data_IF_945046554399
#
_entry.id   IF_945046554399
#
_cell.length_a   1.000
_cell.length_b   1.000
_cell.length_c   1.000
_cell.angle_alpha   90.00
_cell.angle_beta   90.00
_cell.angle_gamma   90.00
#
_symmetry.space_group_name_H-M   'P 1'
#
loop_
_entity.id
_entity.type
_entity.pdbx_description
1 polymer ?
#
# COMPACT_ATOMS: atom_id res chain seq x y z
N UNK A 1 14.98 -10.79 0.04
CA UNK A 1 15.15 -9.87 1.23
C UNK A 1 14.46 -11.04 2.06
N UNK A 2 14.36 -10.36 3.28
CA UNK A 2 13.04 -10.67 4.24
C UNK A 2 11.74 -10.25 4.05
N UNK A 3 10.81 -11.20 4.97
CA UNK A 3 9.60 -10.48 5.07
C UNK A 3 8.87 -8.75 5.37
N UNK A 4 10.30 -8.39 6.19
CA UNK A 4 10.42 -6.79 6.28
C UNK A 4 10.73 -6.24 5.41
N UNK A 5 11.51 -6.36 4.69
CA UNK A 5 12.35 -5.82 3.53
C UNK A 5 11.85 -5.91 2.45
N UNK A 6 10.54 -6.92 2.27
CA UNK A 6 9.63 -6.86 1.44
C UNK A 6 8.88 -6.34 1.53
N UNK A 7 8.07 -6.29 2.46
CA UNK A 7 7.43 -5.38 3.45
C UNK A 7 7.36 -3.79 3.52
N UNK A 8 8.75 -3.18 3.59
CA UNK A 8 8.87 -1.84 3.64
C UNK A 8 8.89 -1.33 2.32
N UNK A 9 9.93 -2.34 1.36
CA UNK A 9 9.78 -1.84 -0.36
C UNK A 9 8.21 -1.87 -0.94
N UNK A 10 7.51 -2.56 -0.79
CA UNK A 10 5.95 -2.17 -0.46
C UNK A 10 5.80 -1.01 -0.74
N UNK A 11 5.42 -0.58 1.14
CA UNK A 11 5.58 0.83 1.33
C UNK A 11 5.81 2.18 0.86
N UNK A 12 7.48 1.91 0.36
CA UNK A 12 8.31 2.92 -0.13
C UNK A 12 7.73 2.94 -1.29
N UNK A 13 7.22 2.32 -2.33
CA UNK A 13 6.72 2.70 -3.48
C UNK A 13 5.22 2.79 -3.61
N UNK A 14 4.78 2.41 -2.53
CA UNK A 14 3.09 3.10 -2.65
C UNK A 14 3.05 4.34 -2.04
N UNK A 15 4.01 4.70 -1.01
CA UNK A 15 4.42 6.36 -0.52
C UNK A 15 4.43 7.26 -2.06
N UNK A 16 5.85 6.81 -2.88
CA UNK A 16 5.38 7.78 -4.30
C UNK A 16 4.09 8.65 -4.83
N UNK A 17 3.00 7.68 -4.68
CA UNK A 17 2.69 8.45 -4.87
C UNK A 17 1.54 9.34 -3.95
N UNK A 18 1.91 9.47 -3.08
CA UNK A 18 1.53 10.18 -1.69
C UNK A 18 2.38 11.68 -1.65
N UNK A 19 3.07 11.55 -2.90
CA UNK A 19 4.17 13.06 -2.75
C UNK A 19 3.19 13.94 -3.78
N UNK A 20 3.22 15.14 -2.74
CA UNK A 20 2.51 16.42 -3.32
C UNK A 20 3.34 16.55 -4.85
N UNK A 21 2.25 16.69 -6.10
CA UNK A 21 2.38 16.84 -7.13
C UNK A 21 1.13 16.34 -8.12
N UNK A 22 1.34 16.28 -9.50
CA UNK A 22 0.67 16.01 -10.41
C UNK A 22 0.42 14.10 -10.37
N UNK A 23 0.94 13.80 -9.76
CA UNK A 23 0.78 12.17 -9.48
C UNK A 23 0.87 12.00 -8.24
N UNK A 24 -0.05 13.14 -7.42
CA UNK A 24 -0.80 12.88 -6.13
C UNK A 24 -2.03 12.28 -6.33
N UNK A 25 -2.40 10.61 -5.98
CA UNK A 25 -3.18 10.17 -6.00
C UNK A 25 -3.17 8.73 -4.63
N UNK A 26 -4.22 8.99 -4.02
CA UNK A 26 -4.38 7.54 -2.33
C UNK A 26 -4.72 6.25 -3.41
N UNK A 27 -5.68 6.79 -5.05
CA UNK A 27 -5.59 5.38 -5.16
C UNK A 27 -4.88 4.58 -5.78
N UNK A 28 -3.88 5.08 -6.41
CA UNK A 28 -2.56 4.07 -7.25
C UNK A 28 -1.71 3.91 -5.49
N UNK A 29 -1.69 4.68 -4.96
CA UNK A 29 -1.14 4.22 -3.39
C UNK A 29 -1.05 2.96 -3.00
N UNK A 30 -1.88 3.18 -2.53
CA UNK A 30 -3.49 1.50 -2.25
C UNK A 30 -3.01 0.36 -3.18
N UNK A 31 -3.29 0.98 -4.59
CA UNK A 31 -3.13 0.27 -5.96
C UNK A 31 -1.68 -0.72 -6.16
N UNK A 32 -0.93 0.15 -6.09
CA UNK A 32 1.09 -0.08 -6.12
C UNK A 32 0.83 -1.48 -5.03
N UNK A 33 0.37 -1.01 -3.68
CA UNK A 33 1.22 -1.09 -2.11
C UNK A 33 0.54 -2.88 -2.58
N UNK A 34 -0.79 -3.19 -2.51
CA UNK A 34 -1.71 -4.47 -2.70
C UNK A 34 -0.75 -5.50 -4.02
N UNK A 35 -1.00 -4.73 -4.92
CA UNK A 35 0.06 -5.13 -6.20
C UNK A 35 1.50 -6.07 -5.99
N UNK A 36 2.08 -5.45 -5.02
CA UNK A 36 3.42 -5.42 -4.79
C UNK A 36 3.33 -6.92 -3.31
N UNK A 37 2.74 -6.27 -2.54
CA UNK A 37 2.39 -7.76 -1.60
C UNK A 37 1.99 -8.85 -2.18
N UNK A 38 1.53 -9.13 -3.37
CA UNK A 38 1.20 -10.23 -4.10
C UNK A 38 2.37 -10.82 -5.33
N UNK A 39 3.48 -10.36 -5.22
CA UNK A 39 4.35 -10.42 -5.70
C UNK A 39 5.51 -11.08 -5.24
N UNK A 40 5.49 -11.62 -4.00
CA UNK A 40 6.45 -12.42 -2.68
C UNK A 40 6.03 -12.95 -1.82
N UNK A 41 5.91 -14.00 -1.95
CA UNK A 41 5.60 -15.38 -1.43
C UNK A 41 5.05 -15.25 0.14
N UNK A 42 6.42 -14.25 0.80
CA UNK A 42 6.46 -13.98 2.14
C UNK A 42 5.26 -12.81 2.46
N UNK A 43 4.56 -12.14 1.45
CA UNK A 43 3.73 -10.93 1.75
C UNK A 43 2.77 -11.63 1.28
N UNK A 44 2.50 -12.58 0.06
CA UNK A 44 1.05 -12.44 -0.59
C UNK A 44 -0.07 -12.83 0.56
N UNK A 45 0.08 -13.47 1.24
CA UNK A 45 -1.09 -13.88 2.56
C UNK A 45 -1.52 -12.80 2.94
N UNK A 46 -0.44 -12.07 3.59
CA UNK A 46 -1.40 -10.22 3.97
C UNK A 46 -1.89 -9.29 2.88
N UNK A 47 -1.30 -9.65 1.35
CA UNK A 47 -1.74 -8.96 0.66
C UNK A 47 -3.46 -9.22 -0.38
N UNK A 48 -3.93 -10.89 0.06
CA UNK A 48 -4.88 -11.31 -0.16
C UNK A 48 -5.72 -10.79 0.96
N UNK A 49 -5.27 -11.01 2.78
CA UNK A 49 -6.07 -11.31 4.06
C UNK A 49 -6.34 -9.33 3.88
N UNK A 50 -5.87 -8.41 3.21
CA UNK A 50 -5.51 -7.23 3.50
C UNK A 50 -6.75 -6.02 2.83
N UNK A 51 -6.93 -6.96 1.39
CA UNK A 51 -7.32 -6.37 0.01
C UNK A 51 -8.72 -5.90 0.29
N UNK A 52 -9.49 -6.44 1.22
CA UNK A 52 -10.46 -5.08 1.39
C UNK A 52 -10.65 -4.00 2.47
N UNK A 53 -9.34 -4.23 3.30
CA UNK A 53 -9.25 -3.28 4.29
C UNK A 53 -8.22 -1.99 3.42
N UNK A 54 -8.16 -2.04 2.22
CA UNK A 54 -7.37 -1.53 0.98
C UNK A 54 -8.42 -0.77 0.17
N UNK A 55 -9.45 -1.45 -0.38
CA UNK A 55 -11.21 -0.93 -0.46
C UNK A 55 -11.21 -0.40 0.32
N UNK A 56 -11.55 -0.49 1.86
CA UNK A 56 -11.96 0.66 2.32
C UNK A 56 -11.49 2.30 2.64
N UNK A 57 -9.84 2.01 2.65
CA UNK A 57 -9.08 3.13 2.20
C UNK A 57 -8.96 3.56 1.16
N UNK A 58 -9.75 3.43 -0.17
CA UNK A 58 -9.90 3.98 -1.38
C UNK A 58 -11.34 4.67 -1.40
N UNK A 59 -12.01 4.15 -0.64
CA UNK A 59 -13.13 5.23 -0.14
C UNK A 59 -13.87 6.38 0.00
N UNK A 60 -12.43 6.52 0.83
CA UNK A 60 -12.18 7.57 1.65
C UNK A 60 -11.86 9.32 0.44
N UNK A 61 -10.99 8.89 -0.41
CA UNK A 61 -10.56 9.50 -1.41
C UNK A 61 -9.57 10.67 -0.69
N UNK A 62 -9.03 10.77 0.75
CA UNK A 62 -8.40 10.98 1.60
C UNK A 62 -6.87 10.60 1.59
N UNK A 63 -6.03 11.15 1.28
CA UNK A 63 -4.25 10.98 1.20
C UNK A 63 -3.95 10.46 2.75
N UNK A 64 -4.47 10.95 3.41
CA UNK A 64 -4.04 10.90 4.63
C UNK A 64 -4.39 9.32 5.37
N UNK A 65 -5.70 9.52 4.99
CA UNK A 65 -6.41 7.82 5.12
C UNK A 65 -5.19 6.52 4.43
N UNK A 66 -4.88 6.90 3.20
CA UNK A 66 -3.78 5.86 2.51
C UNK A 66 -2.66 5.91 3.10
N UNK A 67 -2.19 7.06 3.74
CA UNK A 67 -0.92 7.13 4.18
C UNK A 67 -0.61 6.09 5.75
N UNK A 68 -1.91 6.51 6.30
CA UNK A 68 -1.88 5.95 7.55
C UNK A 68 -2.25 4.28 7.71
N UNK A 69 -2.92 4.17 6.62
CA UNK A 69 -3.33 2.75 5.82
C UNK A 69 -1.95 1.74 5.78
N UNK A 70 -1.03 2.40 4.99
CA UNK A 70 0.30 2.01 4.59
C UNK A 70 1.52 2.04 5.29
N UNK A 71 1.81 3.11 6.23
CA UNK A 71 2.24 3.27 6.94
C UNK A 71 2.07 1.91 8.26
N UNK A 72 1.00 1.72 8.83
CA UNK A 72 0.16 0.86 9.85
C UNK A 72 0.22 -0.57 9.60
N UNK A 73 0.48 -0.93 8.23
CA UNK A 73 0.83 -2.12 7.61
C UNK A 73 1.55 -3.14 7.91
N UNK A 74 1.55 -4.26 8.69
CA UNK A 74 2.85 -4.89 9.33
C UNK A 74 2.64 -6.69 9.34
#
# INVERSE_FOLDING_TARGET
>A
MTRAEHLQWCKDRALEYLQPGANYNPQEAITSMMSDLGKHPETTQAGKSCAMLGMFALTSGNPQDARRFIEGFN
#
